data_IF_284830444746
#
_entry.id   IF_284830444746
#
_cell.length_a   1.000
_cell.length_b   1.000
_cell.length_c   1.000
_cell.angle_alpha   90.00
_cell.angle_beta   90.00
_cell.angle_gamma   90.00
#
_symmetry.space_group_name_H-M   'P 1'
#
loop_
_entity.id
_entity.type
_entity.pdbx_description
1 polymer ?
#
# COMPACT_ATOMS: atom_id res chain seq x y z
N UNK A 1 -10.52 -23.19 -1.01
CA UNK A 1 -10.32 -22.87 0.21
C UNK A 1 -10.77 -21.39 0.43
N UNK A 2 -11.35 -20.98 0.67
CA UNK A 2 -11.34 -19.01 1.25
C UNK A 2 -10.61 -18.65 2.43
N UNK A 3 -9.79 -17.58 1.48
CA UNK A 3 -9.20 -17.22 2.70
C UNK A 3 -9.70 -15.67 3.02
N UNK A 4 -10.06 -15.26 4.45
CA UNK A 4 -10.46 -14.73 5.37
C UNK A 4 -9.62 -13.96 6.28
N UNK A 5 -9.14 -12.44 6.40
CA UNK A 5 -8.77 -11.92 7.88
C UNK A 5 -10.30 -11.90 8.62
N UNK A 6 -9.50 -11.64 9.76
CA UNK A 6 -10.14 -11.53 11.18
C UNK A 6 -11.61 -10.02 10.43
N UNK A 7 -10.98 -9.01 9.78
CA UNK A 7 -11.45 -8.06 9.02
C UNK A 7 -11.98 -8.47 8.06
N UNK A 8 -11.96 -9.41 7.43
CA UNK A 8 -12.39 -9.81 5.72
C UNK A 8 -14.10 -9.60 5.97
N UNK A 9 -14.69 -8.84 5.07
CA UNK A 9 -16.18 -9.31 4.83
C UNK A 9 -16.58 -9.39 3.73
N UNK A 10 -17.38 -10.77 3.13
CA UNK A 10 -17.53 -11.09 1.86
C UNK A 10 -18.92 -11.33 1.69
N UNK A 11 -19.98 -10.96 0.27
CA UNK A 11 -20.68 -11.20 0.37
C UNK A 11 -20.83 -12.40 -0.55
N UNK A 12 -21.94 -13.18 0.08
CA UNK A 12 -22.50 -14.90 -0.77
C UNK A 12 -22.10 -14.82 -2.31
N UNK A 13 -22.94 -13.84 -2.52
CA UNK A 13 -22.93 -13.81 -4.08
C UNK A 13 -21.24 -13.80 -4.87
N UNK A 14 -20.45 -12.93 -3.94
CA UNK A 14 -19.17 -12.96 -4.31
C UNK A 14 -18.17 -14.36 -4.21
N UNK A 15 -18.53 -14.91 -3.04
CA UNK A 15 -17.99 -16.21 -2.61
C UNK A 15 -18.46 -17.51 -3.64
N UNK A 16 -19.67 -17.43 -3.96
CA UNK A 16 -20.16 -17.56 -5.24
C UNK A 16 -19.73 -17.60 -6.64
N UNK A 17 -19.56 -16.91 -6.81
CA UNK A 17 -18.74 -16.12 -8.30
C UNK A 17 -17.66 -16.65 -8.02
N UNK A 18 -16.93 -16.29 -7.24
CA UNK A 18 -14.79 -16.93 -6.94
C UNK A 18 -15.16 -18.71 -7.12
N UNK A 19 -16.50 -19.38 -6.30
CA UNK A 19 -16.49 -20.53 -6.41
C UNK A 19 -16.61 -21.10 -8.05
N UNK A 20 -17.40 -20.78 -8.50
CA UNK A 20 -17.71 -20.45 -9.75
C UNK A 20 -16.72 -21.01 -11.18
N UNK A 21 -15.73 -19.67 -11.07
CA UNK A 21 -14.62 -19.39 -11.96
C UNK A 21 -13.78 -20.37 -11.55
N UNK A 22 -13.71 -20.81 -10.41
CA UNK A 22 -12.51 -22.05 -9.76
C UNK A 22 -12.89 -23.38 -10.22
N UNK A 23 -14.32 -23.67 -10.48
CA UNK A 23 -14.64 -24.81 -10.94
C UNK A 23 -14.33 -25.04 -12.71
N UNK A 24 -14.47 -23.79 -12.98
CA UNK A 24 -15.09 -23.83 -14.68
C UNK A 24 -13.51 -23.80 -15.59
N UNK A 25 -12.36 -23.05 -14.52
CA UNK A 25 -11.07 -23.18 -14.49
C UNK A 25 -10.04 -24.12 -13.76
N UNK A 26 -9.89 -25.46 -14.68
CA UNK A 26 -9.36 -26.21 -13.75
C UNK A 26 -7.44 -26.11 -13.24
N UNK A 27 -7.06 -24.86 -14.56
CA UNK A 27 -5.91 -24.18 -14.09
C UNK A 27 -5.83 -23.44 -13.36
N UNK A 28 -6.70 -22.55 -12.63
CA UNK A 28 -7.14 -21.57 -11.93
C UNK A 28 -6.20 -22.43 -10.21
N UNK A 29 -5.31 -21.48 -9.95
CA UNK A 29 -4.52 -21.81 -8.56
C UNK A 29 -5.24 -20.92 -7.40
N UNK A 30 -5.29 -19.48 -7.98
CA UNK A 30 -5.76 -18.16 -6.91
C UNK A 30 -6.34 -17.08 -7.62
N UNK A 31 -7.42 -16.93 -7.00
CA UNK A 31 -8.51 -15.71 -7.63
C UNK A 31 -8.39 -14.86 -5.90
N UNK A 32 -7.97 -13.67 -6.67
CA UNK A 32 -7.99 -12.56 -5.91
C UNK A 32 -9.34 -11.34 -6.03
N UNK A 33 -9.44 -10.86 -5.18
CA UNK A 33 -10.74 -9.99 -4.98
C UNK A 33 -9.66 -8.73 -4.66
N UNK A 34 -10.64 -7.36 -5.21
CA UNK A 34 -9.89 -5.89 -4.23
C UNK A 34 -11.38 -5.80 -3.37
N UNK A 35 -10.53 -5.86 -2.18
CA UNK A 35 -10.86 -5.92 -1.00
C UNK A 35 -11.63 -3.48 -0.98
N UNK A 36 -12.13 -3.94 -0.62
CA UNK A 36 -12.64 -1.63 0.03
C UNK A 36 -12.61 -1.73 0.93
N UNK A 37 -12.04 -1.16 1.57
CA UNK A 37 -12.17 -0.82 2.83
C UNK A 37 -13.47 -0.21 3.41
N UNK A 38 -13.93 -0.62 4.48
CA UNK A 38 -15.42 0.26 5.07
C UNK A 38 -15.07 0.08 6.66
N UNK A 39 -16.00 0.67 7.34
CA UNK A 39 -16.36 1.21 8.61
C UNK A 39 -15.30 2.07 9.28
N UNK A 40 -15.29 2.97 8.58
CA UNK A 40 -14.34 3.92 9.29
C UNK A 40 -14.88 5.51 9.81
N UNK A 41 -14.45 5.67 10.82
CA UNK A 41 -15.39 6.94 11.85
C UNK A 41 -14.13 7.99 11.54
N UNK A 42 -12.96 7.82 11.95
CA UNK A 42 -11.44 9.01 11.78
C UNK A 42 -11.63 9.81 10.69
N UNK A 43 -11.03 10.58 10.75
CA UNK A 43 -10.85 11.66 9.73
C UNK A 43 -9.73 10.93 8.54
N UNK A 44 -8.85 9.99 9.13
CA UNK A 44 -8.09 9.47 8.36
C UNK A 44 -8.36 8.34 7.73
N UNK A 45 -9.02 7.72 8.81
CA UNK A 45 -10.05 6.16 7.89
C UNK A 45 -10.73 6.58 6.79
N UNK A 46 -11.96 7.85 7.07
CA UNK A 46 -12.70 8.21 5.73
C UNK A 46 -12.18 8.66 4.76
N UNK A 47 -10.64 9.07 4.65
CA UNK A 47 -10.17 9.75 3.88
C UNK A 47 -9.60 8.93 2.92
N UNK A 48 -8.95 7.64 3.50
CA UNK A 48 -8.26 6.47 2.84
C UNK A 48 -9.73 5.59 2.50
N UNK A 49 -10.70 5.70 2.96
CA UNK A 49 -11.92 4.64 2.99
C UNK A 49 -12.22 5.12 1.20
N UNK A 50 -12.43 7.01 1.45
CA UNK A 50 -12.86 7.60 -0.04
C UNK A 50 -11.83 7.35 -0.94
N UNK A 51 -10.86 7.22 -0.79
CA UNK A 51 -9.57 7.59 -1.63
C UNK A 51 -9.11 5.82 -2.16
N UNK A 52 -9.75 4.86 -1.11
CA UNK A 52 -9.85 3.43 -2.17
C UNK A 52 -11.31 3.25 -2.79
N UNK A 53 -11.70 3.64 -2.17
CA UNK A 53 -13.21 3.44 -3.09
C UNK A 53 -13.59 4.24 -4.23
N UNK A 54 -13.09 5.43 -4.33
CA UNK A 54 -12.67 6.45 -5.64
C UNK A 54 -11.56 5.67 -6.64
N UNK A 55 -10.48 5.62 -6.43
CA UNK A 55 -9.54 5.46 -7.09
C UNK A 55 -8.86 3.87 -7.57
N UNK A 56 -9.06 2.91 -6.50
CA UNK A 56 -8.73 1.36 -6.39
C UNK A 56 -9.38 0.66 -7.16
N UNK A 57 -10.59 0.44 -7.79
CA UNK A 57 -11.41 -0.20 -8.46
C UNK A 57 -10.62 -0.20 -10.02
N UNK A 58 -10.84 1.09 -10.88
CA UNK A 58 -9.97 1.39 -11.82
C UNK A 58 -9.17 1.65 -11.53
N UNK A 59 -7.81 1.62 -11.14
CA UNK A 59 -6.28 0.76 -10.61
C UNK A 59 -6.18 -0.14 -11.18
N UNK A 60 -6.79 -0.97 -10.40
CA UNK A 60 -6.96 -2.46 -10.16
C UNK A 60 -7.18 -3.05 -11.33
N UNK A 61 -8.48 -2.37 -12.17
CA UNK A 61 -8.74 -2.95 -13.37
C UNK A 61 -7.36 -2.94 -14.45
N UNK A 62 -6.79 -1.71 -14.67
CA UNK A 62 -5.70 -1.17 -15.67
C UNK A 62 -4.55 -2.81 -14.73
N UNK A 63 -4.48 -2.52 -13.77
CA UNK A 63 -3.53 -3.30 -12.75
C UNK A 63 -3.37 -4.74 -13.29
N UNK A 64 -4.85 -5.50 -13.56
CA UNK A 64 -5.05 -6.63 -13.65
C UNK A 64 -5.23 -7.00 -14.99
N UNK A 65 -4.91 -6.34 -16.09
CA UNK A 65 -4.96 -6.00 -17.50
C UNK A 65 -3.69 -6.07 -17.88
N UNK A 66 -2.77 -5.54 -17.14
CA UNK A 66 -1.34 -5.66 -17.45
C UNK A 66 -1.06 -7.65 -16.88
N UNK A 67 -1.15 -7.58 -15.56
CA UNK A 67 -0.86 -8.56 -14.88
C UNK A 67 -1.47 -10.36 -15.56
N UNK A 68 -2.89 -9.89 -16.21
CA UNK A 68 -3.47 -11.14 -16.98
C UNK A 68 -3.31 -12.63 -15.90
N UNK A 69 -2.41 -13.44 -16.21
CA UNK A 69 -2.78 -14.66 -15.56
C UNK A 69 -1.48 -14.80 -14.18
N UNK A 70 -0.92 -13.73 -13.89
CA UNK A 70 -0.04 -13.52 -13.14
C UNK A 70 0.35 -12.45 -12.16
N UNK A 71 -1.13 -12.13 -11.99
CA UNK A 71 -1.57 -11.43 -10.48
C UNK A 71 -0.77 -12.00 -9.30
N UNK A 72 -1.07 -10.86 -8.31
CA UNK A 72 -0.45 -10.90 -6.84
C UNK A 72 -1.62 -11.44 -5.74
N UNK A 73 -1.15 -12.03 -5.11
CA UNK A 73 -2.07 -12.10 -3.58
C UNK A 73 -2.19 -11.56 -2.76
N UNK A 74 -2.80 -10.94 -2.03
CA UNK A 74 -3.06 -10.07 -0.79
C UNK A 74 -3.26 -10.64 0.26
N UNK A 75 -3.28 -11.79 0.69
CA UNK A 75 -3.20 -12.43 2.35
C UNK A 75 -4.40 -12.84 2.13
N UNK A 76 -5.85 -12.23 2.05
CA UNK A 76 -7.31 -12.25 2.42
C UNK A 76 -8.07 -11.91 0.90
N UNK A 77 -9.05 -11.75 1.09
CA UNK A 77 -10.43 -11.90 0.45
C UNK A 77 -10.39 -12.66 -1.11
N UNK A 78 -9.60 -13.94 -0.82
CA UNK A 78 -9.22 -14.93 -2.31
C UNK A 78 -9.60 -16.21 -2.11
N UNK A 79 -9.88 -16.99 -3.21
CA UNK A 79 -10.24 -18.21 -3.38
C UNK A 79 -8.94 -19.02 -3.65
N UNK A 80 -8.37 -19.82 -3.22
CA UNK A 80 -7.65 -21.16 -3.79
C UNK A 80 -7.80 -22.20 -3.87
N UNK A 81 -6.71 -22.68 -4.73
CA UNK A 81 -7.26 -24.66 -4.88
C UNK A 81 -6.05 -24.80 -4.01
N UNK A 82 -6.64 -25.72 -2.88
CA UNK A 82 -6.21 -26.80 -1.97
C UNK A 82 -5.00 -27.66 -2.19
N UNK A 83 -5.26 -28.29 -3.35
CA UNK A 83 -3.96 -29.33 -3.84
C UNK A 83 -3.00 -28.58 -4.70
N UNK A 84 -3.34 -27.69 -5.54
CA UNK A 84 -2.06 -26.43 -5.70
C UNK A 84 -1.65 -25.89 -4.57
N UNK A 85 -1.84 -25.12 -3.85
CA UNK A 85 -1.60 -24.30 -2.82
C UNK A 85 -0.53 -25.50 -1.81
N UNK A 86 -1.34 -27.11 -1.46
CA UNK A 86 0.10 -27.85 -0.78
C UNK A 86 0.98 -28.29 -1.24
N UNK A 87 0.82 -28.40 -2.72
CA UNK A 87 1.70 -29.06 -4.03
C UNK A 87 2.79 -28.38 -4.07
N UNK A 88 2.92 -26.96 -3.84
CA UNK A 88 3.84 -25.42 -4.59
C UNK A 88 4.18 -24.54 -3.81
N UNK A 89 3.24 -24.43 -2.68
CA UNK A 89 3.79 -23.08 -1.46
C UNK A 89 4.14 -23.01 -0.15
N UNK A 90 5.46 -24.22 -0.15
CA UNK A 90 5.78 -24.63 1.15
C UNK A 90 7.12 -23.46 0.77
N UNK A 91 7.06 -22.79 1.71
CA UNK A 91 8.07 -21.46 2.29
C UNK A 91 9.04 -21.73 2.73
N UNK A 92 10.18 -21.92 2.11
CA UNK A 92 11.74 -22.00 3.17
C UNK A 92 12.04 -20.75 3.71
N UNK A 93 12.79 -20.73 4.91
CA UNK A 93 13.66 -19.57 5.29
C UNK A 93 14.56 -19.17 5.07
N UNK A 94 14.49 -17.76 4.76
CA UNK A 94 15.87 -17.00 3.79
C UNK A 94 17.12 -17.10 4.65
N UNK A 95 17.93 -17.54 3.84
CA UNK A 95 19.29 -17.51 4.45
C UNK A 95 20.05 -16.00 4.98
N UNK A 96 20.78 -16.55 5.96
CA UNK A 96 21.05 -14.94 6.70
C UNK A 96 20.73 -14.26 7.95
N UNK A 97 21.17 -13.82 8.64
CA UNK A 97 20.35 -13.14 9.63
C UNK A 97 19.23 -12.34 9.26
N UNK A 98 18.30 -12.26 10.24
CA UNK A 98 17.15 -10.84 10.19
C UNK A 98 17.81 -9.76 10.28
N UNK A 99 16.98 -8.82 9.45
CA UNK A 99 15.73 -8.89 9.19
C UNK A 99 15.48 -8.87 7.70
N UNK A 100 16.59 -9.39 6.83
CA UNK A 100 16.56 -10.05 5.44
C UNK A 100 16.35 -11.76 5.00
N UNK A 101 16.83 -11.71 6.25
CA UNK A 101 16.89 -13.72 6.51
C UNK A 101 15.68 -14.15 7.54
N UNK A 102 15.65 -15.19 7.33
CA UNK A 102 14.56 -16.01 8.36
C UNK A 102 13.18 -16.15 6.93
N UNK A 103 12.42 -16.08 8.40
CA UNK A 103 11.10 -16.37 7.78
C UNK A 103 10.84 -15.49 6.59
N UNK A 104 9.93 -15.62 6.18
CA UNK A 104 9.17 -14.74 5.10
C UNK A 104 8.02 -13.92 4.97
N UNK A 105 8.15 -12.63 5.46
CA UNK A 105 7.12 -11.71 6.16
C UNK A 105 5.72 -11.83 5.64
N UNK A 106 5.99 -10.81 4.59
CA UNK A 106 5.13 -10.85 3.17
C UNK A 106 4.98 -12.49 2.27
N UNK A 107 4.33 -13.36 2.72
CA UNK A 107 4.69 -14.53 2.12
C UNK A 107 3.63 -14.74 0.81
N UNK A 108 2.40 -13.97 1.53
CA UNK A 108 1.19 -14.19 -0.16
C UNK A 108 2.11 -13.56 -1.22
N UNK A 109 2.92 -12.73 -1.57
CA UNK A 109 3.47 -12.42 -3.10
C UNK A 109 4.49 -13.95 -3.52
N UNK A 110 5.11 -14.59 -2.30
CA UNK A 110 6.09 -15.18 -2.37
C UNK A 110 4.93 -16.69 -3.18
N UNK A 111 3.92 -16.43 -2.60
CA UNK A 111 2.72 -17.81 -2.54
C UNK A 111 2.50 -17.84 -4.28
N UNK A 112 1.28 -16.51 -4.32
CA UNK A 112 1.45 -15.97 -5.37
C UNK A 112 2.53 -16.61 -6.44
N UNK A 113 3.70 -16.25 -6.61
CA UNK A 113 4.48 -16.25 -7.16
C UNK A 113 5.11 -17.23 -7.79
N UNK A 114 5.26 -19.01 -6.42
CA UNK A 114 4.97 -19.90 -6.64
C UNK A 114 3.90 -20.73 -7.05
N UNK A 115 2.94 -20.79 -7.31
CA UNK A 115 2.09 -20.92 -7.62
C UNK A 115 1.88 -20.82 -9.12
N UNK A 116 2.36 -19.48 -9.83
CA UNK A 116 2.50 -18.91 -11.24
C UNK A 116 3.91 -19.44 -11.71
N UNK A 117 4.70 -20.13 -10.78
CA UNK A 117 5.90 -20.87 -11.21
C UNK A 117 5.68 -22.15 -11.32
N UNK A 118 4.73 -22.92 -10.51
CA UNK A 118 4.18 -24.38 -11.07
C UNK A 118 3.29 -24.56 -11.80
N UNK A 119 2.77 -22.81 -13.03
CA UNK A 119 2.24 -23.36 -14.38
C UNK A 119 0.50 -22.96 -13.68
N UNK A 120 0.34 -22.69 -12.56
CA UNK A 120 -1.33 -21.93 -11.94
C UNK A 120 -1.35 -21.44 -12.75
N UNK A 121 -2.62 -20.85 -13.09
CA UNK A 121 -3.10 -19.36 -13.29
C UNK A 121 -3.10 -18.42 -11.76
N UNK A 122 -3.04 -17.59 -11.48
CA UNK A 122 -2.75 -16.68 -10.68
C UNK A 122 -3.87 -15.23 -10.82
N UNK A 123 -4.88 -15.11 -10.81
CA UNK A 123 -5.72 -13.95 -11.41
C UNK A 123 -6.07 -13.24 -10.32
N UNK A 124 -6.97 -12.03 -10.75
CA UNK A 124 -7.52 -10.88 -10.08
C UNK A 124 -8.67 -10.92 -10.70
N UNK A 125 -10.13 -10.56 -9.63
CA UNK A 125 -11.62 -10.32 -10.08
C UNK A 125 -12.13 -8.92 -9.53
N UNK A 126 -11.62 -7.95 -10.37
CA UNK A 126 -11.94 -6.26 -9.98
C UNK A 126 -13.14 -5.82 -10.33
N UNK A 127 -13.76 -6.56 -10.68
CA UNK A 127 -15.62 -6.65 -11.25
C UNK A 127 -16.48 -6.75 -10.52
N UNK A 128 -16.00 -7.94 -9.24
CA UNK A 128 -16.95 -7.93 -8.42
C UNK A 128 -17.35 -7.42 -6.99
N UNK A 129 -18.15 -6.60 -7.02
CA UNK A 129 -18.16 -6.09 -5.69
C UNK A 129 -18.53 -6.99 -4.12
N UNK A 130 -18.81 -6.74 -3.14
CA UNK A 130 -18.91 -7.19 -2.13
C UNK A 130 -17.60 -7.75 -1.55
N UNK A 131 -16.84 -7.18 -1.78
CA UNK A 131 -15.88 -7.75 -0.88
C UNK A 131 -14.44 -6.69 0.05
N UNK A 132 -14.80 -6.93 1.12
CA UNK A 132 -14.51 -5.44 1.98
C UNK A 132 -13.20 -5.87 3.19
N UNK A 133 -13.06 -4.99 3.71
CA UNK A 133 -12.02 -5.08 4.72
C UNK A 133 -12.11 -3.95 5.99
N UNK A 134 -11.25 -4.00 7.06
CA UNK A 134 -11.32 -2.80 7.86
C UNK A 134 -9.96 -2.26 7.82
N UNK A 135 -9.12 -1.15 8.09
CA UNK A 135 -8.25 -0.24 7.62
C UNK A 135 -8.07 0.35 9.21
N UNK A 136 -6.58 0.42 9.92
CA UNK A 136 -6.19 1.56 10.88
C UNK A 136 -6.70 3.18 10.89
N UNK A 137 -7.30 3.42 11.85
CA UNK A 137 -8.37 4.08 12.03
C UNK A 137 -7.59 5.45 12.17
N UNK A 138 -5.68 5.36 12.11
CA UNK A 138 -4.65 6.65 12.38
C UNK A 138 -3.65 6.16 11.59
N UNK A 139 -3.03 7.45 11.29
CA UNK A 139 -1.56 7.64 10.74
C UNK A 139 -0.74 6.49 11.56
N UNK A 140 -0.17 6.43 12.74
CA UNK A 140 0.76 5.91 13.55
C UNK A 140 0.28 4.61 13.29
N UNK A 141 -0.73 4.02 13.62
CA UNK A 141 -1.35 2.29 13.15
C UNK A 141 -1.21 2.30 11.97
N UNK A 142 -1.45 2.92 11.18
CA UNK A 142 -0.85 2.61 10.02
C UNK A 142 0.18 2.67 9.33
N UNK A 143 1.67 3.13 9.57
CA UNK A 143 2.65 3.62 9.90
C UNK A 143 3.20 2.52 10.52
N UNK A 144 2.67 2.00 11.46
CA UNK A 144 3.43 0.52 11.85
C UNK A 144 2.93 -1.06 11.35
N UNK A 145 1.52 -0.83 10.65
CA UNK A 145 1.62 -1.74 9.72
C UNK A 145 2.40 -1.75 8.72
N UNK A 146 2.72 -0.05 8.01
CA UNK A 146 3.61 -0.54 6.83
C UNK A 146 5.08 -1.14 7.39
N UNK A 147 5.26 -0.62 8.58
CA UNK A 147 6.57 -1.03 8.69
C UNK A 147 6.92 -2.60 9.17
N UNK A 148 5.95 -3.69 8.65
CA UNK A 148 6.41 -4.77 8.81
C UNK A 148 6.13 -4.80 7.26
N UNK A 149 5.50 -4.45 6.44
CA UNK A 149 5.38 -4.62 4.99
C UNK A 149 6.89 -3.75 4.60
N UNK A 150 7.20 -2.94 4.89
CA UNK A 150 8.52 -3.26 4.39
C UNK A 150 9.55 -3.58 4.32
N UNK A 151 9.72 -4.39 5.80
CA UNK A 151 10.67 -5.66 6.14
C UNK A 151 10.56 -6.49 5.35
N UNK A 152 8.44 -7.03 4.96
CA UNK A 152 9.04 -8.27 4.02
C UNK A 152 9.47 -7.91 2.70
N UNK A 153 8.72 -6.27 2.02
CA UNK A 153 8.69 -6.53 0.64
C UNK A 153 10.56 -6.15 0.57
N UNK A 154 11.43 -5.53 1.78
CA UNK A 154 13.06 -6.05 1.09
C UNK A 154 13.25 -6.65 1.21
N UNK A 155 12.86 -8.12 2.31
CA UNK A 155 13.20 -9.32 1.62
C UNK A 155 12.87 -9.86 -0.18
N UNK A 156 11.65 -9.12 -0.17
CA UNK A 156 11.61 -10.14 -2.25
C UNK A 156 12.94 -9.33 -2.60
N UNK A 157 13.61 -7.92 -2.63
CA UNK A 157 14.72 -7.81 -3.12
C UNK A 157 15.35 -9.13 -3.88
N UNK A 158 15.99 -10.25 -2.52
CA UNK A 158 16.80 -11.01 -2.85
C UNK A 158 16.43 -12.63 -3.58
N UNK A 159 14.79 -12.60 -3.91
CA UNK A 159 14.07 -13.48 -4.29
C UNK A 159 14.28 -12.96 -5.87
N UNK A 160 14.24 -12.14 -6.21
CA UNK A 160 14.66 -11.18 -7.79
C UNK A 160 14.91 -12.18 -8.67
N UNK A 161 16.00 -13.14 -7.99
CA UNK A 161 17.46 -13.51 -8.70
C UNK A 161 16.72 -15.30 -8.79
N UNK A 162 15.61 -15.50 -8.05
CA UNK A 162 14.98 -16.43 -7.67
C UNK A 162 14.80 -17.39 -8.95
N UNK A 163 14.88 -18.38 -9.43
CA UNK A 163 14.75 -19.80 -10.56
C UNK A 163 13.58 -20.06 -10.32
N UNK A 164 13.16 -20.35 -12.47
CA UNK A 164 12.20 -20.37 -12.17
C UNK A 164 10.56 -19.42 -12.41
N UNK A 165 11.18 -18.86 -11.28
CA UNK A 165 9.99 -17.17 -10.89
C UNK A 165 9.51 -16.77 -12.63
N UNK A 166 8.56 -16.25 -12.56
CA UNK A 166 7.95 -15.38 -13.98
C UNK A 166 7.85 -14.31 -13.92
N UNK A 167 8.62 -13.63 -15.35
CA UNK A 167 9.12 -11.86 -15.00
C UNK A 167 8.12 -11.15 -13.87
N UNK A 168 6.52 -11.52 -14.51
CA UNK A 168 5.94 -10.38 -13.74
C UNK A 168 6.08 -10.27 -12.32
N UNK A 169 6.40 -11.93 -11.61
CA UNK A 169 6.13 -12.00 -10.10
C UNK A 169 7.74 -11.34 -9.60
N UNK A 170 8.56 -11.35 -10.21
CA UNK A 170 9.67 -10.80 -10.11
C UNK A 170 9.60 -8.78 -10.28
N UNK A 171 8.34 -8.34 -11.26
CA UNK A 171 8.30 -6.98 -11.49
C UNK A 171 7.48 -6.97 -9.92
N UNK A 172 6.45 -7.32 -9.40
CA UNK A 172 5.57 -7.66 -8.33
C UNK A 172 6.70 -7.06 -7.29
N UNK A 173 7.44 -7.91 -6.99
CA UNK A 173 8.73 -7.77 -5.59
C UNK A 173 9.28 -6.24 -5.55
N UNK A 174 9.72 -5.83 -7.17
CA UNK A 174 10.72 -4.98 -7.18
C UNK A 174 9.96 -3.55 -7.03
N UNK A 175 8.30 -3.81 -7.27
CA UNK A 175 7.39 -2.60 -7.16
C UNK A 175 7.27 -2.55 -5.94
N UNK A 176 6.78 -3.98 -4.89
CA UNK A 176 6.71 -3.57 -3.64
C UNK A 176 7.91 -3.40 -2.80
N UNK A 177 9.21 -3.42 -3.10
CA UNK A 177 10.26 -2.57 -2.57
C UNK A 177 10.11 -1.46 -3.11
N UNK A 178 10.12 -1.18 -3.98
CA UNK A 178 10.01 0.65 -4.56
C UNK A 178 9.24 1.25 -3.91
N UNK A 179 7.86 0.66 -3.71
CA UNK A 179 7.10 1.56 -2.99
C UNK A 179 7.50 2.47 -1.99
N UNK A 180 8.19 1.47 -1.00
CA UNK A 180 9.23 2.13 0.22
C UNK A 180 10.16 2.87 0.19
N UNK A 181 11.22 2.54 -0.95
CA UNK A 181 12.52 2.68 -1.11
C UNK A 181 12.48 4.56 -1.98
N UNK A 182 11.15 4.00 -2.57
CA UNK A 182 11.17 5.63 -3.04
C UNK A 182 11.21 6.82 -1.95
N UNK A 183 10.19 6.22 -0.94
CA UNK A 183 10.37 7.40 -0.23
C UNK A 183 11.94 7.79 0.81
N UNK A 184 12.78 7.21 0.90
CA UNK A 184 14.14 7.23 1.26
C UNK A 184 14.91 8.01 0.17
N UNK A 185 14.49 7.68 -1.56
CA UNK A 185 14.91 8.46 -2.63
C UNK A 185 14.29 9.34 -2.04
N UNK A 186 13.39 9.71 -2.29
CA UNK A 186 12.84 10.86 -2.49
C UNK A 186 13.41 11.95 -1.28
N UNK A 187 13.48 11.73 -0.18
CA UNK A 187 14.08 12.00 0.97
C UNK A 187 15.77 12.43 0.31
N UNK A 188 16.47 11.96 0.04
CA UNK A 188 17.71 11.98 -0.11
C UNK A 188 17.78 13.15 -1.33
N UNK A 189 16.98 13.09 -2.33
CA UNK A 189 16.85 14.18 -3.55
C UNK A 189 16.26 15.63 -3.12
N UNK A 190 15.73 15.61 -1.64
CA UNK A 190 14.94 16.95 -1.01
C UNK A 190 16.05 17.35 -0.25
N UNK A 191 16.94 16.55 0.16
CA UNK A 191 17.81 16.95 0.82
C UNK A 191 19.40 17.54 0.25
N UNK A 192 19.71 16.77 -0.83
CA UNK A 192 20.90 17.25 -1.99
C UNK A 192 20.46 18.47 -2.84
N UNK A 193 19.43 18.75 -2.69
CA UNK A 193 18.68 19.95 -3.95
C UNK A 193 18.92 20.71 -2.27
N UNK A 194 18.51 20.56 -1.25
CA UNK A 194 18.42 22.13 -0.60
C UNK A 194 19.84 21.90 -0.53
N UNK A 195 20.81 21.37 -0.15
CA UNK A 195 22.26 21.50 -0.22
C UNK A 195 23.03 22.24 -1.81
N UNK A 196 22.45 22.09 -2.40
CA UNK A 196 22.95 22.72 -3.57
C UNK A 196 22.30 23.82 -4.09
N UNK A 197 20.86 24.36 -3.57
CA UNK A 197 20.43 25.19 -3.39
C UNK A 197 21.16 26.49 -2.65
N UNK A 198 21.55 25.55 -1.27
CA UNK A 198 22.44 26.60 -0.29
C UNK A 198 23.89 27.20 -1.12
N UNK A 199 24.31 25.81 -1.47
CA UNK A 199 25.44 26.58 -1.76
C UNK A 199 25.73 27.47 -3.01
N UNK A 200 24.48 27.27 -3.67
CA UNK A 200 24.30 28.54 -4.80
C UNK A 200 23.76 29.95 -4.04
N UNK A 201 23.37 29.77 -2.73
CA UNK A 201 23.09 31.32 -2.19
C UNK A 201 24.35 31.86 -2.13
N UNK A 202 25.10 30.59 -1.28
CA UNK A 202 26.50 31.40 -0.28
C UNK A 202 27.66 31.08 -0.59
N UNK A 203 27.87 30.44 -2.43
CA UNK A 203 29.47 30.96 -2.94
C UNK A 203 29.23 31.23 -3.83
N UNK A 204 30.06 32.41 -4.36
CA UNK A 204 30.02 33.12 -5.44
C UNK A 204 30.17 32.44 -6.49
N UNK A 205 29.28 32.68 -7.64
CA UNK A 205 29.69 31.81 -9.14
C UNK A 205 31.37 32.15 -9.29
N UNK A 206 32.35 30.77 -9.36
CA UNK A 206 33.16 31.09 -10.04
C UNK A 206 32.89 31.03 -11.61
N UNK A 207 32.78 31.69 -12.21
CA UNK A 207 32.94 32.05 -14.01
C UNK A 207 34.33 32.00 -14.50
N UNK A 208 35.15 31.73 -14.03
CA UNK A 208 36.89 31.91 -14.76
C UNK A 208 37.40 30.16 -13.28
N UNK A 209 36.89 29.24 -14.30
CA UNK A 209 37.38 28.00 -13.46
C UNK A 209 39.16 27.35 -14.34
N UNK A 210 39.45 28.32 -14.71
CA UNK A 210 41.06 28.46 -15.48
C UNK A 210 41.71 29.86 -15.90
N UNK A 211 42.92 29.39 -15.28
CA UNK A 211 43.77 30.70 -15.58
C UNK A 211 44.02 31.47 -17.39
N UNK A 212 43.74 30.20 -18.38
CA UNK A 212 43.85 30.34 -19.69
C UNK A 212 42.24 30.81 -20.11
N UNK A 213 41.60 31.29 -19.50
CA UNK A 213 39.91 31.43 -19.78
C UNK A 213 39.53 33.45 -20.59
N UNK A 214 39.35 32.92 -21.51
CA UNK A 214 39.13 34.51 -22.15
C UNK A 214 37.62 34.58 -22.00
N UNK A 215 36.72 33.72 -21.36
CA UNK A 215 35.10 34.03 -21.57
C UNK A 215 34.31 33.55 -20.07
N UNK A 216 33.46 33.85 -19.25
CA UNK A 216 32.86 33.35 -18.47
C UNK A 216 31.89 31.95 -18.53
N UNK A 217 32.63 31.32 -17.85
CA UNK A 217 31.86 29.55 -17.89
C UNK A 217 29.94 30.06 -17.12
N UNK A 218 28.99 30.59 -17.83
CA UNK A 218 27.80 30.58 -17.25
C UNK A 218 27.07 29.74 -16.66
N UNK A 219 26.45 29.08 -15.17
CA UNK A 219 25.60 28.16 -15.34
C UNK A 219 24.53 28.29 -16.03
N UNK A 220 24.66 27.39 -16.93
CA UNK A 220 23.23 26.81 -17.86
C UNK A 220 22.17 26.40 -17.14
N UNK A 221 20.99 26.75 -16.70
CA UNK A 221 19.94 26.45 -16.54
C UNK A 221 18.66 26.13 -17.43
N UNK A 222 18.48 24.89 -18.23
CA UNK A 222 17.50 25.04 -19.32
C UNK A 222 16.32 25.52 -19.02
N UNK A 223 15.56 26.40 -19.51
CA UNK A 223 14.30 26.49 -18.50
C UNK A 223 13.58 25.98 -19.15
N UNK A 224 13.41 25.72 -20.55
CA UNK A 224 12.41 25.17 -21.64
C UNK A 224 12.35 23.43 -21.05
N UNK A 225 13.19 23.08 -19.89
CA UNK A 225 13.32 21.69 -19.40
C UNK A 225 12.41 21.46 -17.91
N UNK A 226 12.11 23.15 -17.72
CA UNK A 226 11.93 22.71 -15.97
C UNK A 226 10.57 22.65 -16.27
N UNK A 227 9.27 23.36 -16.55
CA UNK A 227 8.04 23.29 -17.18
C UNK A 227 7.74 21.50 -17.16
N UNK A 228 8.20 21.41 -18.63
CA UNK A 228 7.79 19.94 -18.95
C UNK A 228 8.26 19.22 -18.27
N UNK A 229 9.44 18.93 -17.58
CA UNK A 229 9.56 18.14 -16.52
C UNK A 229 8.16 17.83 -15.26
N UNK A 230 8.04 18.97 -14.79
CA UNK A 230 7.11 19.45 -13.88
C UNK A 230 5.99 19.10 -13.99
N UNK A 231 5.49 19.43 -15.44
CA UNK A 231 3.94 18.94 -15.94
C UNK A 231 4.36 17.35 -16.37
N UNK A 232 5.10 16.91 -16.79
CA UNK A 232 4.93 15.25 -16.79
C UNK A 232 4.75 14.73 -15.44
N UNK A 233 5.81 15.71 -14.26
CA UNK A 233 5.54 14.96 -13.16
C UNK A 233 4.38 14.76 -12.65
N UNK A 234 3.94 15.83 -12.60
CA UNK A 234 2.55 16.12 -12.19
C UNK A 234 1.54 15.27 -12.74
N UNK A 235 1.04 15.41 -13.74
CA UNK A 235 0.22 14.69 -14.19
C UNK A 235 0.44 12.98 -14.36
N UNK A 236 1.37 12.60 -13.77
CA UNK A 236 1.77 11.33 -13.53
C UNK A 236 1.48 10.44 -12.28
N UNK A 237 1.92 11.86 -11.42
CA UNK A 237 1.33 11.72 -10.17
C UNK A 237 -0.09 12.21 -9.77
N UNK A 238 -1.14 12.64 -10.62
CA UNK A 238 -2.07 13.42 -10.12
C UNK A 238 -3.42 12.12 -11.22
N UNK A 239 -3.10 11.95 -12.56
CA UNK A 239 -3.69 11.78 -13.09
C UNK A 239 -4.73 10.56 -12.81
N UNK A 240 -4.10 9.31 -12.05
CA UNK A 240 -5.18 8.32 -11.76
C UNK A 240 -5.80 9.12 -10.95
N UNK A 241 -6.03 9.97 -10.00
CA UNK A 241 -6.48 10.32 -9.20
C UNK A 241 -7.87 11.37 -9.62
N UNK A 242 -7.30 12.01 -10.79
CA UNK A 242 -8.34 12.98 -11.57
C UNK A 242 -9.28 11.64 -12.33
N UNK A 243 -8.70 10.72 -12.96
CA UNK A 243 -9.52 10.23 -13.72
C UNK A 243 -10.23 9.10 -13.16
N UNK A 244 -9.97 8.68 -11.93
CA UNK A 244 -11.05 8.46 -10.74
C UNK A 244 -12.53 8.84 -10.59
N UNK A 245 -12.03 10.17 -10.02
CA UNK A 245 -12.84 11.18 -9.93
C UNK A 245 -13.79 11.20 -11.09
N UNK A 246 -13.49 11.71 -12.67
CA UNK A 246 -14.07 11.60 -13.43
C UNK A 246 -15.08 10.29 -13.58
N UNK A 247 -14.23 9.04 -13.35
CA UNK A 247 -15.32 7.67 -13.50
C UNK A 247 -16.67 8.15 -12.51
N UNK A 248 -15.85 8.53 -11.19
CA UNK A 248 -16.67 8.45 -10.16
C UNK A 248 -17.92 9.59 -10.82
N UNK A 249 -17.66 10.62 -11.16
CA UNK A 249 -18.43 12.03 -11.38
C UNK A 249 -19.31 11.64 -12.51
N UNK A 250 -18.82 10.46 -13.28
CA UNK A 250 -19.69 10.02 -14.83
C UNK A 250 -20.87 8.92 -14.48
N UNK A 251 -20.46 7.70 -13.76
CA UNK A 251 -21.40 6.66 -13.53
C UNK A 251 -22.05 7.21 -11.91
N UNK A 252 -21.45 6.62 -11.39
CA UNK A 252 -22.66 7.13 -9.71
C UNK A 252 -22.51 8.32 -8.98
N UNK A 253 -22.08 9.38 -9.13
CA UNK A 253 -22.32 10.65 -8.55
C UNK A 253 -23.20 10.49 -6.88
N UNK A 254 -24.32 10.20 -7.14
CA UNK A 254 -25.25 10.06 -5.47
C UNK A 254 -24.88 9.13 -4.67
N UNK A 255 -23.70 8.12 -4.86
CA UNK A 255 -23.52 7.27 -3.87
C UNK A 255 -21.98 7.86 -3.34
N UNK A 256 -21.83 9.10 -3.78
CA UNK A 256 -20.51 10.13 -3.37
C UNK A 256 -21.20 10.80 -2.74
N UNK A 257 -22.41 11.11 -2.36
CA UNK A 257 -23.20 12.29 -1.75
C UNK A 257 -23.77 13.57 -3.18
N UNK A 258 -23.27 13.16 -4.53
CA UNK A 258 -23.74 14.11 -5.07
C UNK A 258 -22.22 14.83 -5.96
N UNK A 259 -23.08 15.16 -7.14
CA UNK A 259 -21.53 15.55 -7.78
C UNK A 259 -20.54 16.90 -6.98
N UNK A 260 -20.98 18.07 -6.27
CA UNK A 260 -20.43 19.07 -5.93
C UNK A 260 -19.90 18.43 -4.62
N UNK A 261 -20.29 17.25 -3.62
CA UNK A 261 -19.62 16.61 -2.47
C UNK A 261 -18.83 15.92 -2.78
N UNK A 262 -18.87 15.28 -4.19
CA UNK A 262 -17.83 14.15 -4.75
C UNK A 262 -16.67 14.86 -4.77
N UNK A 263 -16.82 16.01 -5.77
CA UNK A 263 -15.56 16.62 -6.24
C UNK A 263 -15.05 17.75 -4.71
N UNK A 264 -15.81 18.41 -3.91
CA UNK A 264 -14.99 19.09 -2.85
C UNK A 264 -14.50 17.59 -1.54
N UNK A 265 -15.14 16.31 -1.54
CA UNK A 265 -14.39 15.57 -1.28
C UNK A 265 -12.88 14.94 -1.33
N UNK A 266 -12.98 15.07 -2.92
CA UNK A 266 -11.80 14.83 -3.56
C UNK A 266 -11.02 15.59 -3.46
N UNK A 267 -10.95 17.16 -3.63
CA UNK A 267 -10.01 18.14 -3.09
C UNK A 267 -9.77 18.13 -1.92
N UNK A 268 -10.50 18.21 -0.69
CA UNK A 268 -10.27 17.34 0.96
C UNK A 268 -9.73 16.43 0.94
N UNK A 269 -9.54 15.04 0.48
CA UNK A 269 -8.74 14.16 0.49
C UNK A 269 -7.19 13.96 -0.66
N UNK A 270 -7.11 14.87 -1.44
CA UNK A 270 -5.96 15.34 -2.04
C UNK A 270 -4.93 16.48 -1.22
N UNK A 271 -6.16 17.22 -0.74
CA UNK A 271 -4.93 18.19 0.21
C UNK A 271 -4.54 17.46 1.47
N UNK A 272 -5.33 17.03 1.72
CA UNK A 272 -5.21 15.76 3.47
C UNK A 272 -4.06 14.58 2.99
N UNK A 273 -4.16 14.67 2.00
CA UNK A 273 -2.80 13.13 1.48
C UNK A 273 -1.51 14.21 0.79
N UNK A 274 -1.73 15.17 0.40
CA UNK A 274 -0.84 15.94 0.05
C UNK A 274 0.26 16.64 1.71
N UNK A 275 -0.72 16.94 2.81
CA UNK A 275 -0.25 17.30 3.56
C UNK A 275 0.70 15.92 4.34
N UNK A 276 -0.13 14.92 4.39
CA UNK A 276 0.73 13.97 4.90
C UNK A 276 1.94 13.20 4.68
N UNK A 277 1.68 12.88 2.80
CA UNK A 277 2.93 12.64 2.38
C UNK A 277 3.99 12.74 2.79
N UNK A 278 4.99 13.73 3.41
CA UNK A 278 6.23 13.90 3.76
C UNK A 278 6.27 14.05 5.34
N UNK A 279 5.09 13.33 6.06
CA UNK A 279 5.31 13.02 7.30
C UNK A 279 5.18 10.97 7.27
N UNK A 280 4.67 10.61 5.96
CA UNK A 280 5.12 9.16 5.74
C UNK A 280 6.33 9.09 4.68
N UNK A 281 6.70 9.87 4.45
CA UNK A 281 7.98 9.65 3.85
C UNK A 281 9.29 9.90 4.99
N UNK A 282 9.09 10.64 5.99
CA UNK A 282 9.96 10.21 7.28
C UNK A 282 10.02 8.97 8.03
N UNK A 283 8.59 8.37 7.89
CA UNK A 283 8.37 7.24 8.58
C UNK A 283 9.25 6.05 7.76
N UNK A 284 8.97 5.76 6.59
CA UNK A 284 9.28 4.96 5.37
C UNK A 284 10.57 5.09 5.48
N UNK A 285 11.39 6.29 5.71
CA UNK A 285 12.87 6.52 5.39
C UNK A 285 13.15 5.65 6.36
N UNK A 286 12.97 5.80 7.46
CA UNK A 286 13.43 5.83 8.89
C UNK A 286 13.34 4.46 9.01
N UNK A 287 11.88 3.20 8.63
CA UNK A 287 12.12 1.87 8.60
C UNK A 287 12.72 1.33 7.88
N UNK A 288 12.93 2.18 6.09
CA UNK A 288 13.87 1.44 5.20
C UNK A 288 15.62 1.87 6.20
N UNK A 289 15.66 2.48 6.64
CA UNK A 289 17.40 2.56 7.04
C UNK A 289 17.47 1.82 8.09
N UNK A 290 16.36 1.41 9.11
CA UNK A 290 16.18 0.72 10.12
C UNK A 290 16.51 -0.84 9.77
N UNK A 291 15.56 -1.15 8.70
CA UNK A 291 15.53 -2.59 8.32
C UNK A 291 17.50 -3.00 7.56
N UNK A 292 17.70 -2.20 6.89
CA UNK A 292 19.30 -1.84 5.96
C UNK A 292 19.88 -2.15 7.38
N UNK A 293 19.89 -1.60 8.72
CA UNK A 293 20.70 -1.39 9.87
C UNK A 293 20.68 -2.91 10.81
N UNK A 294 19.59 -3.63 10.06
CA UNK A 294 19.50 -4.94 10.97
C UNK A 294 17.96 -5.19 11.66
N UNK A 295 17.63 -4.08 12.27
CA UNK A 295 16.55 -4.24 13.32
C UNK A 295 15.05 -4.64 12.79
N UNK A 296 14.55 -5.97 13.47
CA UNK A 296 13.62 -6.22 13.40
C UNK A 296 12.74 -5.87 14.00
N UNK A 297 11.57 -6.06 13.41
CA UNK A 297 10.06 -5.59 13.70
C UNK A 297 9.17 -7.03 14.24
N UNK A 298 8.89 -6.45 15.42
CA UNK A 298 8.15 -7.80 16.06
C UNK A 298 6.71 -7.51 15.94
N UNK A 299 5.72 -8.91 15.61
CA UNK A 299 4.58 -8.68 15.60
C UNK A 299 4.17 -8.28 17.21
N UNK A 300 2.92 -7.38 16.68
CA UNK A 300 2.27 -7.22 18.02
C UNK A 300 1.17 -6.83 17.40
N UNK A 301 -0.18 -7.57 18.49
CA UNK A 301 -1.75 -7.61 18.08
C UNK A 301 -2.06 -5.83 17.85
N UNK A 302 -2.31 -5.83 16.81
CA UNK A 302 -3.08 -4.11 16.56
C UNK A 302 -4.06 -3.91 17.26
N UNK A 303 -4.70 -3.08 17.49
CA UNK A 303 -5.61 -2.27 18.31
C UNK A 303 -6.56 -1.64 17.01
N UNK A 304 -7.88 -2.63 16.86
CA UNK A 304 -8.40 -2.28 15.67
C UNK A 304 -9.86 -1.30 16.07
N UNK A 305 -10.44 -0.92 17.22
CA UNK A 305 -11.21 -0.03 17.56
C UNK A 305 -10.88 1.62 16.98
N UNK A 306 -11.38 2.50 16.54
CA UNK A 306 -11.28 3.51 16.58
C UNK A 306 -11.04 4.31 17.77
N UNK A 307 -10.13 5.15 18.14
CA UNK A 307 -9.86 5.65 18.61
C UNK A 307 -8.75 7.05 18.56
N UNK A 308 -9.25 8.37 19.64
CA UNK A 308 -8.52 9.04 19.09
C UNK A 308 -7.41 9.47 20.13
N UNK A 309 -6.68 9.97 19.02
CA UNK A 309 -4.80 9.63 19.59
C UNK A 309 -4.59 11.07 20.74
N UNK A 310 -4.11 10.70 22.13
CA UNK A 310 -3.76 11.64 22.95
C UNK A 310 -2.54 12.80 22.13
N UNK A 311 -2.63 13.80 22.52
CA UNK A 311 -1.49 14.84 22.04
C UNK A 311 0.08 14.18 22.37
N UNK A 312 0.06 13.99 23.34
CA UNK A 312 1.19 13.49 24.10
C UNK A 312 1.86 12.60 23.24
N UNK A 313 1.41 11.29 22.65
CA UNK A 313 1.91 10.43 21.70
C UNK A 313 1.50 10.95 20.26
N UNK A 314 0.85 11.91 19.98
CA UNK A 314 1.44 12.37 18.60
C UNK A 314 2.72 13.04 18.51
N UNK A 315 2.89 14.51 19.25
CA UNK A 315 4.07 14.70 19.69
C UNK A 315 5.20 13.84 19.95
N UNK A 316 5.65 12.76 20.88
CA UNK A 316 6.31 11.61 20.86
C UNK A 316 6.85 11.13 19.83
N UNK A 317 5.70 10.61 18.70
CA UNK A 317 6.24 10.25 17.25
C UNK A 317 6.66 11.20 16.47
N UNK A 318 6.04 13.02 16.51
CA UNK A 318 5.95 13.34 15.46
C UNK A 318 7.28 14.75 15.93
N UNK A 319 7.98 14.66 17.13
CA UNK A 319 8.51 15.96 17.53
C UNK A 319 9.97 16.35 16.24
N UNK A 320 10.69 14.99 16.02
CA UNK A 320 11.73 15.13 15.54
C UNK A 320 11.12 15.45 13.80
N UNK A 321 10.50 15.46 13.00
CA UNK A 321 9.88 15.42 12.08
C UNK A 321 9.58 16.65 11.63
N UNK A 322 8.70 17.26 12.68
CA UNK A 322 8.50 18.77 13.05
C UNK A 322 9.75 19.78 13.48
N UNK A 323 10.95 19.92 14.36
CA UNK A 323 11.97 20.08 14.15
C UNK A 323 12.41 20.40 13.15
N UNK A 324 12.48 19.02 12.34
CA UNK A 324 13.32 19.40 11.09
C UNK A 324 12.62 19.79 9.91
N UNK A 325 11.27 20.34 10.23
CA UNK A 325 10.68 20.82 9.22
C UNK A 325 10.70 22.13 9.22
N UNK A 326 10.80 22.87 10.81
CA UNK A 326 10.74 24.18 11.33
C UNK A 326 12.46 24.17 10.86
N UNK A 327 13.60 23.80 10.67
CA UNK A 327 14.12 24.04 10.15
C UNK A 327 14.65 24.46 9.10
N UNK A 328 14.28 23.48 8.49
CA UNK A 328 14.12 23.14 7.13
C UNK A 328 13.27 24.58 6.22
N UNK A 329 12.36 24.90 7.05
CA UNK A 329 11.81 26.44 6.47
C UNK A 329 12.44 27.26 6.74
N UNK A 330 12.86 27.54 8.33
CA UNK A 330 14.05 28.67 8.20
C UNK A 330 15.21 28.76 7.94
N UNK A 331 15.56 28.02 7.44
CA UNK A 331 17.13 27.55 6.65
C UNK A 331 16.65 28.46 4.85
N UNK A 332 15.83 27.98 4.50
CA UNK A 332 15.19 28.11 3.45
C UNK A 332 14.65 29.47 3.13
N UNK A 333 13.49 29.81 4.28
CA UNK A 333 13.20 31.63 3.79
C UNK A 333 14.57 31.71 3.59
N UNK A 334 15.63 32.33 4.81
CA UNK A 334 16.73 33.43 4.34
C UNK A 334 17.81 33.32 3.65
N UNK A 335 18.15 31.87 3.10
CA UNK A 335 18.74 31.70 2.12
C UNK A 335 18.48 31.91 0.75
N UNK A 336 17.55 30.89 0.15
CA UNK A 336 17.03 30.68 -0.73
C UNK A 336 15.50 30.91 -1.09
N UNK A 337 14.90 32.16 -1.01
CA UNK A 337 13.26 32.59 -0.66
C UNK A 337 12.43 31.59 -1.84
N UNK A 338 12.89 31.57 -3.10
CA UNK A 338 12.36 30.91 -4.15
C UNK A 338 11.97 29.42 -3.85
N UNK A 339 13.33 28.71 -3.10
CA UNK A 339 12.95 27.77 -2.75
C UNK A 339 12.04 27.19 -1.62
N UNK A 340 11.94 27.86 -0.93
CA UNK A 340 11.41 27.58 0.55
C UNK A 340 9.75 27.49 0.01
N UNK A 341 9.13 28.51 -1.22
CA UNK A 341 7.78 28.23 -1.35
C UNK A 341 7.48 27.47 -2.52
N UNK A 342 8.33 26.71 -3.00
CA UNK A 342 8.50 25.35 -3.97
C UNK A 342 8.13 24.35 -2.54
N UNK A 343 8.81 23.99 -1.73
CA UNK A 343 8.78 23.58 -0.50
C UNK A 343 7.83 23.28 0.47
N UNK A 344 7.24 24.36 0.22
CA UNK A 344 5.74 24.53 0.99
C UNK A 344 4.91 22.93 1.55
N UNK A 345 4.54 22.44 0.51
CA UNK A 345 4.05 21.27 1.18
C UNK A 345 4.76 19.97 2.04
N UNK A 346 6.26 19.85 1.50
CA UNK A 346 6.98 19.60 2.65
C UNK A 346 7.03 19.71 3.76
N UNK A 347 7.59 21.24 4.15
CA UNK A 347 8.06 21.56 5.42
C UNK A 347 7.05 21.57 6.43
N UNK A 348 5.82 22.44 5.93
CA UNK A 348 4.37 22.30 6.03
C UNK A 348 4.08 21.21 6.70
N UNK A 349 3.69 20.03 5.68
CA UNK A 349 3.80 19.10 6.39
C UNK A 349 4.08 18.09 7.72
N UNK A 350 5.35 18.50 7.87
CA UNK A 350 6.23 18.54 8.58
C UNK A 350 6.21 19.08 10.17
N UNK A 351 5.87 20.53 10.12
CA UNK A 351 6.02 21.57 11.03
C UNK A 351 4.51 20.81 11.40
N UNK A 352 3.59 20.51 10.72
CA UNK A 352 2.00 20.62 11.06
C UNK A 352 1.69 19.22 11.74
N UNK A 353 2.87 18.14 11.52
CA UNK A 353 2.75 16.68 12.19
C UNK A 353 2.36 16.21 13.20
N UNK A 354 1.82 16.78 14.45
CA UNK A 354 1.55 16.58 15.24
C UNK A 354 -0.21 17.03 15.59
N UNK A 355 -0.08 18.12 14.90
CA UNK A 355 -1.42 18.53 14.70
C UNK A 355 -1.83 17.40 13.69
N UNK A 356 -1.53 17.54 12.63
CA UNK A 356 -1.79 15.96 11.26
C UNK A 356 -1.96 14.78 12.25
N UNK A 357 -1.52 14.17 12.65
CA UNK A 357 -1.91 12.73 13.96
C UNK A 357 -2.58 13.01 14.73
N UNK A 358 -3.23 13.94 15.35
CA UNK A 358 -4.09 14.18 16.60
C UNK A 358 -4.98 14.50 15.65
N UNK A 359 -5.93 15.41 14.65
CA UNK A 359 -6.18 15.31 14.08
C UNK A 359 -7.54 14.19 12.98
N UNK A 360 -6.66 13.59 12.35
CA UNK A 360 -6.78 12.95 11.54
C UNK A 360 -7.38 11.84 12.25
N UNK A 361 -6.78 11.33 13.45
CA UNK A 361 -7.43 10.40 14.47
C UNK A 361 -8.87 11.21 15.15
N UNK A 362 -9.16 11.54 15.31
CA UNK A 362 -10.42 12.45 15.55
C UNK A 362 -11.86 11.64 14.93
N UNK A 363 -12.42 10.84 15.60
CA UNK A 363 -13.86 10.36 15.28
C UNK A 363 -15.18 11.50 15.28
N UNK A 364 -15.25 12.86 15.95
CA UNK A 364 -15.84 13.74 16.06
C UNK A 364 -15.97 14.37 14.42
N UNK A 365 -14.22 14.72 13.91
CA UNK A 365 -14.69 15.68 12.79
C UNK A 365 -14.98 14.52 11.21
N UNK A 366 -14.10 12.84 11.50
CA UNK A 366 -14.42 11.77 10.59
C UNK A 366 -16.48 12.01 10.63
N UNK A 367 -17.18 12.19 12.02
CA UNK A 367 -18.48 11.84 11.74
C UNK A 367 -18.91 12.95 11.36
N UNK A 368 -18.52 14.01 11.92
CA UNK A 368 -19.17 15.11 10.99
C UNK A 368 -19.11 15.58 9.65
N UNK A 369 -18.01 15.27 9.29
CA UNK A 369 -17.82 15.48 7.22
C UNK A 369 -18.91 14.12 6.99
N UNK A 370 -19.03 12.97 7.86
CA UNK A 370 -20.29 12.27 7.06
C UNK A 370 -21.55 12.66 7.16
N UNK A 371 -21.95 13.38 8.18
CA UNK A 371 -23.20 14.43 7.85
C UNK A 371 -23.33 15.18 7.68
N UNK A 372 -22.04 15.95 6.88
CA UNK A 372 -22.29 16.66 5.76
C UNK A 372 -22.15 16.54 4.21
N UNK A 373 -22.47 15.17 3.76
CA UNK A 373 -22.25 14.23 3.05
C UNK A 373 -20.76 14.19 2.40
N UNK A 374 -19.41 14.77 2.65
CA UNK A 374 -17.96 14.52 2.64
C UNK A 374 -17.63 13.34 3.01
N UNK A 375 -16.92 12.65 2.22
CA UNK A 375 -15.87 11.57 2.04
C UNK A 375 -16.67 10.41 1.84
N UNK A 376 -18.06 10.61 1.46
CA UNK A 376 -18.90 9.43 1.42
C UNK A 376 -18.62 8.83 0.61
N UNK A 377 -18.93 7.04 0.47
CA UNK A 377 -18.88 5.80 -0.29
C UNK A 377 -19.90 5.19 0.08
N UNK A 378 -19.96 4.27 -1.63
CA UNK A 378 -20.91 3.53 -1.86
C UNK A 378 -21.55 2.67 -0.98
N UNK A 379 -20.47 1.97 0.25
CA UNK A 379 -20.83 1.25 1.27
C UNK A 379 -21.57 2.22 2.25
N UNK A 380 -21.51 2.88 2.41
CA UNK A 380 -22.32 3.90 3.46
C UNK A 380 -23.84 4.71 3.03
N UNK A 381 -23.97 5.17 2.01
CA UNK A 381 -25.03 5.38 1.30
C UNK A 381 -26.08 4.09 0.40
N UNK A 382 -25.33 3.33 -0.08
CA UNK A 382 -25.89 1.87 -0.45
C UNK A 382 -25.58 0.87 0.29
N UNK A 383 -25.75 0.72 1.78
CA UNK A 383 -24.67 -0.89 2.10
C UNK A 383 -25.29 -2.08 1.80
N UNK A 384 -24.15 -2.88 1.36
CA UNK A 384 -24.92 -4.07 0.69
C UNK A 384 -25.13 -5.01 1.89
N UNK A 385 -26.06 -6.15 1.75
CA UNK A 385 -26.73 -6.53 3.13
C UNK A 385 -25.49 -7.32 3.74
N UNK A 386 -24.56 -8.00 3.06
CA UNK A 386 -23.04 -8.67 4.33
C UNK A 386 -22.63 -7.23 5.37
N UNK A 387 -23.23 -6.02 5.18
CA UNK A 387 -22.90 -4.57 5.99
C UNK A 387 -23.97 -4.68 6.85
N UNK A 388 -25.12 -4.83 6.43
CA UNK A 388 -25.75 -4.49 7.34
C UNK A 388 -26.56 -5.93 8.03
N UNK A 389 -26.05 -6.87 7.31
CA UNK A 389 -26.23 -8.14 8.58
C UNK A 389 -25.32 -8.49 10.35
N UNK A 390 -23.79 -7.00 9.91
CA UNK A 390 -23.07 -6.78 10.69
C UNK A 390 -23.57 -6.09 12.51
N UNK A 391 -24.71 -5.14 11.36
CA UNK A 391 -25.48 -4.59 12.35
C UNK A 391 -26.51 -5.19 13.35
N UNK A 392 -27.11 -6.09 12.72
CA UNK A 392 -28.13 -6.93 13.30
C UNK A 392 -27.17 -8.04 15.04
N UNK A 393 -27.79 -7.82 15.88
CA UNK A 393 -27.49 -8.80 17.00
C UNK A 393 -27.52 -10.28 15.99
N UNK A 394 -26.54 -10.96 15.74
CA UNK A 394 -26.74 -12.81 15.11
C UNK A 394 -27.86 -13.05 15.55
N UNK A 395 -28.87 -13.39 15.19
CA UNK A 395 -29.72 -14.11 15.69
C UNK A 395 -28.98 -15.47 15.42
N UNK A 396 -28.58 -16.15 15.86
CA UNK A 396 -27.52 -17.65 15.95
C UNK A 396 -29.10 -18.08 16.28
N UNK A 397 -29.01 -19.00 15.87
CA UNK A 397 -30.46 -19.46 15.78
C UNK A 397 -30.13 -20.69 17.08
N UNK A 398 -30.34 -20.68 18.73
CA UNK A 398 -29.63 -20.81 19.65
C UNK A 398 -29.50 -22.63 19.35
N UNK A 399 -30.19 -23.27 18.56
CA UNK A 399 -30.21 -24.72 18.43
C UNK A 399 -29.39 -24.81 17.09
N UNK A 400 -29.05 -23.60 16.28
CA UNK A 400 -28.23 -24.01 14.73
C UNK A 400 -26.22 -24.64 15.59
N UNK A 401 -26.38 -25.56 15.95
CA UNK A 401 -25.13 -26.34 15.36
C UNK A 401 -24.77 -26.17 14.41
N UNK A 402 -23.33 -25.50 14.36
CA UNK A 402 -22.97 -25.03 13.16
C UNK A 402 -22.00 -26.71 12.58
N UNK A 403 -21.74 -27.08 11.76
CA UNK A 403 -21.67 -28.23 10.68
C UNK A 403 -20.20 -28.64 11.36
N UNK A 404 -20.08 -29.75 11.69
CA UNK A 404 -18.70 -29.93 11.94
C UNK A 404 -18.20 -29.55 11.13
N UNK A 405 -16.35 -29.20 11.40
CA UNK A 405 -15.44 -28.85 10.32
C UNK A 405 -15.04 -29.70 9.65
N UNK A 406 -15.03 -29.76 8.21
CA UNK A 406 -14.52 -31.47 7.39
C UNK A 406 -13.22 -31.89 8.48
N UNK A 407 -13.07 -33.07 8.17
CA UNK A 407 -11.95 -34.02 8.42
C UNK A 407 -10.81 -33.33 7.87
N UNK A 408 -9.78 -33.74 9.17
CA UNK A 408 -8.28 -32.31 9.29
C UNK A 408 -7.38 -33.84 7.89
N UNK A 409 -7.24 -33.10 7.04
CA UNK A 409 -6.53 -33.64 6.04
C UNK A 409 -4.77 -33.29 6.61
N UNK A 410 -3.72 -33.54 7.19
CA UNK A 410 -2.76 -33.10 7.11
C UNK A 410 -1.85 -33.34 6.04
N UNK A 411 -0.95 -32.58 5.67
CA UNK A 411 -0.01 -33.62 4.62
C UNK A 411 1.03 -32.15 4.07
N UNK A 412 2.18 -33.04 4.48
CA UNK A 412 3.43 -32.10 3.99
C UNK A 412 3.73 -31.59 2.64
N UNK A 413 4.21 -30.43 2.85
CA UNK A 413 4.05 -28.95 2.00
C UNK A 413 5.70 -28.93 1.47
N UNK A 414 6.17 -29.16 0.55
CA UNK A 414 7.48 -29.43 -0.14
C UNK A 414 7.78 -27.80 0.19
N UNK A 415 9.11 -28.01 0.89
CA UNK A 415 9.91 -26.59 0.54
C UNK A 415 10.47 -26.60 -0.60
N UNK A 416 10.09 -25.45 -0.94
CA UNK A 416 10.48 -24.60 -2.15
C UNK A 416 12.04 -24.20 -2.14
N UNK A 417 12.58 -23.83 -3.26
CA UNK A 417 14.11 -23.63 -3.44
C UNK A 417 14.20 -22.47 -4.39
N UNK A 418 14.62 -21.52 -4.40
CA UNK A 418 14.59 -19.94 -5.26
C UNK A 418 16.46 -20.51 -6.14
N UNK A 419 16.91 -21.66 -5.52
CA UNK A 419 18.35 -22.02 -6.18
C UNK A 419 18.26 -22.12 -7.89
N UNK A 420 19.27 -22.37 -8.38
CA UNK A 420 19.29 -22.86 -10.05
C UNK A 420 18.92 -24.23 -10.17
N UNK A 421 19.24 -24.92 -9.42
CA UNK A 421 18.86 -26.34 -9.20
C UNK A 421 17.37 -26.95 -8.81
N UNK A 422 16.26 -25.55 -9.07
CA UNK A 422 15.13 -25.84 -8.34
C UNK A 422 14.25 -27.30 -9.20
N UNK A 423 14.80 -26.76 -10.81
CA UNK A 423 14.02 -27.73 -11.59
C UNK A 423 14.62 -29.42 -11.27
N UNK A 424 15.76 -29.51 -10.79
CA UNK A 424 16.55 -30.81 -10.44
C UNK A 424 15.48 -32.03 -9.41
N UNK A 425 14.99 -31.21 -8.46
CA UNK A 425 14.24 -31.72 -7.53
C UNK A 425 12.49 -31.07 -7.22
N UNK A 426 11.67 -31.61 -8.59
CA UNK A 426 10.70 -31.93 -8.26
C UNK A 426 9.66 -32.35 -7.14
N UNK A 427 9.40 -31.51 -6.48
CA UNK A 427 8.52 -31.90 -4.85
C UNK A 427 8.02 -33.27 -5.52
N UNK A 428 9.32 -34.26 -4.75
CA UNK A 428 9.03 -36.08 -4.22
C UNK A 428 7.34 -35.84 -5.03
N UNK A 429 7.33 -36.64 -5.87
CA UNK A 429 6.14 -37.46 -5.80
C UNK A 429 6.59 -38.79 -4.93
N UNK A 430 6.31 -38.42 -3.35
CA UNK A 430 6.45 -39.69 -2.53
C UNK A 430 5.40 -40.56 -3.14
N UNK A 431 5.97 -41.41 -4.00
CA UNK A 431 5.02 -42.92 -4.60
C UNK A 431 4.22 -43.72 -3.17
N UNK A 432 3.26 -43.63 -3.44
CA UNK A 432 2.56 -45.58 -3.37
C UNK A 432 2.56 -45.35 -1.56
N UNK A 433 1.05 -45.22 -1.43
CA UNK A 433 0.10 -46.32 -1.04
C UNK A 433 0.48 -47.36 -0.30
N UNK A 434 1.44 -47.51 0.66
CA UNK A 434 1.54 -47.99 1.79
C UNK A 434 1.05 -49.02 2.76
N UNK A 435 0.07 -49.50 2.67
CA UNK A 435 -0.35 -50.36 3.40
C UNK A 435 -2.12 -49.78 3.66
#
# INVERSE_FOLDING_TARGET
MLVLDADSLMSGDTVHQLIAEMEANPRLGLLQTVPIPVRQDSLFGRANQFAAAVYSPMLATGLSFWQSDAANYFGHNAIMRVDAFTRHCGLPELPGRPPLGGDILSHDFVEAALLRRAGWEVRMRTDLGGSFEEMPSHILDYAKRDRRWVQGNLQHLRLLGGSGLHMLSRVHFLCGALAYLSSLIWLAILVVSTIDALMRALIEPNFFTSNAQLFPNWPIAPPNLIMPLLGGTLAMLLMPKVLGVCLALRRHPGLYGGRARLAASALLEALFAMLIAPLMMVFHSRFVIEVLSGRTVAWNPQSREGRALPWREALRHTWPGTLAGTFWAWITWWYTPTFFWWLTPVWLGLMLAAPLVRLSSSLTIGRRLRQRGLLLVPSETAPPAVLKGLTLPATVDGNAEPAPPPAERPCDMPLQSFSRDWARHPPTQQQGIGK
#
